data_IF_696410176948
#
_entry.id   IF_696410176948
#
_cell.length_a   1.000
_cell.length_b   1.000
_cell.length_c   1.000
_cell.angle_alpha   90.00
_cell.angle_beta   90.00
_cell.angle_gamma   90.00
#
_symmetry.space_group_name_H-M   'P 1'
#
loop_
_entity.id
_entity.type
_entity.pdbx_description
1 polymer ?
#
# COMPACT_ATOMS: atom_id res chain seq x y z
N UNK A 1 25.03 -12.51 -7.79
CA UNK A 1 24.44 -12.61 -6.60
C UNK A 1 23.09 -11.36 -6.49
N UNK A 2 21.59 -11.22 -6.37
CA UNK A 2 20.79 -10.38 -6.67
C UNK A 2 20.87 -9.64 -5.11
N UNK A 3 21.23 -8.56 -4.63
CA UNK A 3 21.50 -7.94 -3.32
C UNK A 3 20.40 -7.93 -3.02
N UNK A 4 20.11 -8.23 -1.42
CA UNK A 4 18.97 -8.14 -0.50
C UNK A 4 17.68 -7.16 -0.84
N UNK A 5 17.85 -6.16 -1.98
CA UNK A 5 17.34 -4.99 -1.88
C UNK A 5 16.55 -5.16 -3.52
N UNK A 6 16.61 -6.55 -4.49
CA UNK A 6 16.50 -6.49 -6.09
C UNK A 6 15.69 -6.09 -6.24
N UNK A 7 14.20 -5.92 -5.18
CA UNK A 7 13.02 -5.81 -5.38
C UNK A 7 12.90 -4.71 -5.45
N UNK A 8 13.54 -3.34 -5.10
CA UNK A 8 13.39 -1.86 -5.29
C UNK A 8 13.21 -1.95 -6.65
N UNK A 9 14.11 -2.61 -7.94
CA UNK A 9 14.64 -2.15 -9.39
C UNK A 9 12.82 -1.63 -9.79
N UNK A 10 12.92 -0.60 -10.61
CA UNK A 10 11.88 -0.38 -11.41
C UNK A 10 11.67 -1.27 -12.56
N UNK A 11 10.23 -1.98 -12.52
CA UNK A 11 9.92 -2.56 -13.91
C UNK A 11 8.48 -1.91 -14.26
N UNK A 12 8.05 -1.93 -15.72
CA UNK A 12 7.14 -1.20 -16.00
C UNK A 12 6.03 -1.26 -15.48
N UNK A 13 5.76 -2.83 -14.74
CA UNK A 13 4.58 -3.02 -13.71
C UNK A 13 4.43 -2.07 -12.49
N UNK A 14 5.99 -2.40 -12.07
CA UNK A 14 5.94 -1.34 -10.45
C UNK A 14 5.59 0.09 -10.95
N UNK A 15 6.39 0.39 -11.97
CA UNK A 15 5.77 1.99 -12.76
C UNK A 15 4.26 1.92 -12.82
N UNK A 16 3.70 1.72 -13.06
CA UNK A 16 2.07 1.45 -13.40
C UNK A 16 1.65 1.87 -11.91
N UNK A 17 1.67 0.97 -11.48
CA UNK A 17 1.06 0.67 -9.64
C UNK A 17 1.62 1.97 -8.97
N UNK A 18 2.98 2.35 -9.07
CA UNK A 18 3.26 3.32 -8.31
C UNK A 18 2.37 4.95 -8.89
N UNK A 19 2.41 5.08 -10.25
CA UNK A 19 1.73 6.24 -10.46
C UNK A 19 0.21 5.78 -9.81
N UNK A 20 -0.24 5.22 -9.75
CA UNK A 20 -1.97 4.69 -9.26
C UNK A 20 -1.82 4.99 -7.63
N UNK A 21 -0.89 4.13 -7.38
CA UNK A 21 -1.02 4.78 -5.55
C UNK A 21 -0.46 5.94 -5.35
N UNK A 22 0.78 7.35 -6.18
CA UNK A 22 0.69 8.23 -6.44
C UNK A 22 -0.19 9.36 -6.35
N UNK A 23 -1.01 9.00 -7.20
CA UNK A 23 -2.31 9.79 -7.73
C UNK A 23 -3.09 9.68 -6.30
N UNK A 24 -3.60 8.12 -5.90
CA UNK A 24 -4.04 8.22 -4.50
C UNK A 24 -3.25 9.00 -3.54
N UNK A 25 -1.96 9.06 -3.31
CA UNK A 25 -0.79 10.00 -2.13
C UNK A 25 -1.68 11.52 -2.28
N UNK A 26 -1.13 12.14 -3.34
CA UNK A 26 -1.57 13.32 -3.49
C UNK A 26 -2.70 13.80 -3.64
N UNK A 27 -4.27 12.77 -4.54
CA UNK A 27 -5.18 13.47 -4.18
C UNK A 27 -6.07 13.44 -2.81
N UNK A 28 -5.14 12.35 -1.97
CA UNK A 28 -6.06 12.37 -0.31
C UNK A 28 -5.35 13.63 -0.01
N UNK A 29 -4.24 13.55 -0.07
CA UNK A 29 -3.56 15.53 0.38
C UNK A 29 -4.00 16.43 0.38
N UNK A 30 -4.87 16.71 -1.28
CA UNK A 30 -5.38 17.52 -2.05
C UNK A 30 -6.54 17.49 -1.32
N UNK A 31 -7.40 16.17 -1.23
CA UNK A 31 -8.45 16.43 -0.50
C UNK A 31 -8.54 16.63 0.96
N UNK A 32 -7.55 16.62 1.93
CA UNK A 32 -7.75 16.81 3.31
C UNK A 32 -7.29 18.56 3.34
N UNK A 33 -8.03 19.37 2.25
CA UNK A 33 -7.81 20.70 2.97
C UNK A 33 -9.74 20.66 3.39
N UNK A 34 -10.37 20.07 2.67
CA UNK A 34 -11.76 20.01 3.12
C UNK A 34 -11.81 20.07 4.84
N UNK A 35 -10.87 19.74 5.50
CA UNK A 35 -10.48 19.56 6.86
C UNK A 35 -10.09 21.34 7.43
N UNK A 36 -9.64 21.63 6.67
CA UNK A 36 -9.26 23.42 6.88
C UNK A 36 -9.82 24.72 5.76
N UNK A 37 -10.95 24.19 5.42
CA UNK A 37 -11.50 25.24 4.33
C UNK A 37 -11.64 26.73 4.81
N UNK A 38 -12.48 26.45 6.13
CA UNK A 38 -12.58 27.27 7.38
C UNK A 38 -11.42 28.65 7.99
N UNK A 39 -9.95 27.74 7.45
CA UNK A 39 -9.53 28.47 8.33
C UNK A 39 -8.70 29.84 7.31
N UNK A 40 -9.04 30.83 8.15
CA UNK A 40 -8.47 32.33 7.38
C UNK A 40 -6.87 31.98 7.02
N UNK A 41 -6.90 32.14 4.96
CA UNK A 41 -5.54 32.40 5.08
C UNK A 41 -5.02 30.92 4.54
N UNK A 42 -5.65 29.92 4.60
CA UNK A 42 -5.23 29.11 4.09
C UNK A 42 -5.54 28.51 2.52
N UNK A 43 -4.29 28.63 2.15
CA UNK A 43 -4.85 28.65 0.25
C UNK A 43 -5.31 27.58 -0.63
N UNK A 44 -6.20 27.27 -1.22
CA UNK A 44 -7.04 26.38 -1.83
C UNK A 44 -5.53 25.63 -2.46
N UNK A 45 -5.81 24.17 -2.15
CA UNK A 45 -4.60 23.64 -3.03
C UNK A 45 -5.06 23.71 -5.04
N UNK A 46 -4.33 23.51 -5.55
CA UNK A 46 -4.67 23.05 -7.10
C UNK A 46 -4.83 22.05 -7.52
N UNK A 47 -6.02 21.66 -7.95
CA UNK A 47 -6.74 20.76 -8.72
C UNK A 47 -7.62 20.23 -7.00
N UNK A 48 -8.01 21.13 -6.30
CA UNK A 48 -8.96 20.63 -5.63
C UNK A 48 -10.58 20.22 -5.85
N UNK A 49 -11.29 21.01 -6.78
CA UNK A 49 -12.43 21.44 -7.45
C UNK A 49 -12.63 20.12 -8.32
N UNK A 50 -11.30 20.34 -9.21
CA UNK A 50 -11.45 18.83 -9.71
C UNK A 50 -11.42 17.41 -9.15
N UNK A 51 -10.89 17.18 -8.01
CA UNK A 51 -10.34 16.25 -7.03
C UNK A 51 -11.58 15.64 -6.33
N UNK A 52 -12.68 16.70 -6.17
CA UNK A 52 -13.64 17.11 -4.67
C UNK A 52 -14.38 16.06 -5.23
N UNK A 53 -15.12 15.72 -6.52
CA UNK A 53 -16.07 14.56 -6.70
C UNK A 53 -15.83 13.82 -6.21
N UNK A 54 -14.41 12.71 -6.96
CA UNK A 54 -13.62 11.74 -6.40
C UNK A 54 -13.86 11.14 -4.94
N UNK A 55 -14.05 10.18 -4.47
CA UNK A 55 -13.76 9.10 -3.09
C UNK A 55 -11.91 9.01 -2.89
N UNK A 56 -11.33 9.62 -3.01
CA UNK A 56 -9.81 9.29 -2.92
C UNK A 56 -9.32 9.31 -1.09
N UNK A 57 -10.06 10.14 -0.47
CA UNK A 57 -9.41 10.11 1.01
C UNK A 57 -9.36 8.71 1.94
N UNK A 58 -10.57 8.35 1.50
CA UNK A 58 -10.21 6.91 2.46
C UNK A 58 -9.41 6.10 1.73
N UNK A 59 -8.60 6.09 0.72
CA UNK A 59 -7.87 5.16 0.09
C UNK A 59 -6.70 5.78 0.65
N UNK A 60 -6.52 7.20 0.36
CA UNK A 60 -5.34 7.44 0.75
C UNK A 60 -5.00 7.41 2.46
N UNK A 61 -5.90 7.49 3.15
CA UNK A 61 -5.95 6.99 5.02
C UNK A 61 -5.69 5.97 5.05
N UNK A 62 -6.07 4.68 4.40
CA UNK A 62 -5.75 3.46 4.08
C UNK A 62 -4.36 2.72 3.80
N UNK A 63 -3.59 3.84 2.74
CA UNK A 63 -2.44 3.84 1.98
C UNK A 63 -1.41 4.46 2.66
N UNK A 64 -1.55 5.79 3.55
CA UNK A 64 -0.81 6.38 4.25
C UNK A 64 -0.58 5.93 5.83
N UNK A 65 -1.37 5.26 6.58
CA UNK A 65 -1.43 4.56 7.73
C UNK A 65 -0.31 4.06 8.22
N UNK A 66 0.27 3.40 7.47
CA UNK A 66 1.83 2.64 8.23
C UNK A 66 2.78 3.94 8.30
N UNK A 67 2.55 5.15 7.21
CA UNK A 67 3.94 5.54 7.66
C UNK A 67 2.92 6.66 8.91
N UNK A 68 2.36 7.19 8.93
CA UNK A 68 1.59 7.85 9.87
C UNK A 68 1.81 7.72 11.30
N UNK A 69 1.96 6.31 11.29
CA UNK A 69 1.89 5.61 12.30
C UNK A 69 3.18 5.25 13.24
N UNK A 70 4.44 4.84 11.72
CA UNK A 70 5.54 4.90 11.94
C UNK A 70 6.07 5.91 12.36
N UNK A 71 5.82 7.53 11.67
CA UNK A 71 5.78 8.76 12.06
C UNK A 71 5.97 9.10 13.20
N UNK A 72 4.29 8.93 13.82
CA UNK A 72 3.92 9.04 15.32
C UNK A 72 4.68 8.04 16.42
N UNK A 73 5.10 7.14 15.76
CA UNK A 73 5.95 6.37 16.79
C UNK A 73 7.09 6.54 17.44
N UNK A 74 8.22 6.89 15.84
CA UNK A 74 9.37 7.91 15.71
C UNK A 74 9.33 9.27 16.30
N UNK A 75 8.11 9.74 16.58
CA UNK A 75 8.17 11.14 17.10
C UNK A 75 8.62 12.37 15.51
N UNK A 76 8.79 12.02 14.60
CA UNK A 76 8.63 12.28 13.09
C UNK A 76 7.83 13.09 12.66
N UNK A 77 6.42 13.43 13.26
CA UNK A 77 5.63 14.71 13.08
C UNK A 77 6.24 15.96 12.48
N UNK A 78 7.06 16.37 13.33
CA UNK A 78 8.01 17.84 12.84
C UNK A 78 8.80 18.07 11.61
N UNK A 79 8.55 16.42 10.77
CA UNK A 79 9.10 16.47 9.19
C UNK A 79 8.28 17.00 8.29
N UNK A 80 6.92 17.20 8.65
CA UNK A 80 5.90 17.87 7.79
C UNK A 80 6.02 19.36 7.32
N UNK A 81 6.82 20.28 8.30
CA UNK A 81 7.42 21.69 8.12
C UNK A 81 8.38 21.63 7.10
N UNK A 82 8.94 21.01 6.94
CA UNK A 82 9.75 20.75 5.49
C UNK A 82 9.47 19.78 4.05
N UNK A 83 8.59 19.36 3.93
CA UNK A 83 7.19 18.87 2.74
C UNK A 83 7.26 20.47 2.06
N UNK A 84 7.27 20.82 0.92
CA UNK A 84 6.88 21.08 0.09
C UNK A 84 5.61 21.38 0.05
N UNK A 85 4.78 22.80 -0.08
CA UNK A 85 3.85 23.31 0.38
C UNK A 85 2.94 22.86 -1.24
N UNK A 86 1.59 22.50 -1.23
CA UNK A 86 0.61 22.17 -1.99
C UNK A 86 -0.51 23.28 -1.65
N UNK A 87 -0.07 24.47 -1.54
CA UNK A 87 -1.39 25.59 -1.16
C UNK A 87 -1.18 24.92 0.99
N UNK A 88 -2.73 25.52 1.02
CA UNK A 88 -2.88 24.67 2.67
C UNK A 88 -2.34 23.32 3.30
N UNK A 89 -2.03 22.37 1.93
CA UNK A 89 -1.52 21.21 2.61
C UNK A 89 0.09 20.81 2.14
N UNK A 90 0.15 20.40 3.09
CA UNK A 90 2.05 19.50 2.78
C UNK A 90 1.56 18.86 1.42
N UNK A 91 2.65 18.38 0.89
CA UNK A 91 2.65 17.51 0.03
C UNK A 91 3.29 16.15 0.73
N UNK A 92 2.62 14.45 0.25
CA UNK A 92 2.53 13.42 0.83
C UNK A 92 4.10 12.84 0.76
N UNK A 93 5.21 13.66 1.18
CA UNK A 93 6.61 13.14 0.24
C UNK A 93 7.16 11.91 1.06
N UNK A 94 6.66 11.45 1.90
CA UNK A 94 7.14 10.00 2.70
C UNK A 94 5.79 9.00 2.40
N UNK A 95 4.37 9.66 1.93
CA UNK A 95 3.95 8.27 1.82
C UNK A 95 3.65 7.86 -0.14
N UNK A 96 4.56 9.25 -0.42
CA UNK A 96 5.21 8.81 -2.33
C UNK A 96 6.30 7.84 -1.96
N UNK A 97 7.40 7.72 -1.28
CA UNK A 97 8.46 7.01 -1.18
C UNK A 97 7.94 5.59 -0.72
N UNK A 98 6.97 5.41 0.37
CA UNK A 98 6.28 4.36 0.52
C UNK A 98 5.72 3.63 -0.55
N UNK A 99 5.10 4.60 -1.46
CA UNK A 99 4.14 3.74 -1.97
C UNK A 99 4.63 3.08 -3.75
N UNK A 100 5.81 4.20 -3.72
CA UNK A 100 7.22 3.46 -4.28
C UNK A 100 7.73 2.19 -4.33
N UNK A 101 7.83 1.88 -2.69
CA UNK A 101 8.47 0.91 -2.00
C UNK A 101 7.30 -0.11 -2.00
N UNK A 102 5.93 0.09 -1.61
CA UNK A 102 4.96 -1.16 -1.67
C UNK A 102 4.72 -1.31 -2.97
N UNK A 103 5.02 -0.77 -4.32
CA UNK A 103 4.87 -0.95 -5.10
C UNK A 103 5.58 -2.00 -5.73
N UNK A 104 6.93 -1.45 -5.94
CA UNK A 104 8.33 -2.41 -6.20
C UNK A 104 7.95 -3.58 -5.40
N UNK A 105 7.15 -4.02 -3.92
CA UNK A 105 7.47 -5.02 -3.64
C UNK A 105 6.12 -5.75 -3.72
N UNK A 106 4.64 -5.53 -4.61
CA UNK A 106 3.69 -6.01 -4.54
C UNK A 106 3.86 -6.72 -6.43
N UNK A 107 4.31 -5.73 -6.66
CA UNK A 107 4.73 -6.33 -8.07
C UNK A 107 5.88 -7.50 -8.34
N UNK A 108 6.96 -7.09 -7.30
CA UNK A 108 8.00 -8.42 -6.82
C UNK A 108 7.37 -10.19 -5.99
N UNK A 109 6.43 -9.48 -5.64
CA UNK A 109 5.96 -10.34 -4.71
C UNK A 109 4.41 -11.45 -5.57
N UNK A 110 4.03 -10.37 -6.71
CA UNK A 110 3.10 -11.15 -7.73
C UNK A 110 3.96 -12.54 -8.25
N UNK A 111 4.71 -11.32 -8.97
CA UNK A 111 5.67 -12.03 -9.71
C UNK A 111 6.49 -13.53 -9.21
N UNK A 112 7.30 -13.73 -8.24
CA UNK A 112 7.28 -14.43 -7.65
C UNK A 112 7.26 -15.65 -6.97
N UNK A 113 5.81 -15.11 -6.33
CA UNK A 113 4.91 -16.45 -5.76
C UNK A 113 3.40 -16.11 -5.90
N UNK A 114 2.60 -15.27 -5.68
CA UNK A 114 1.65 -15.08 -5.84
C UNK A 114 0.66 -15.38 -7.48
N UNK A 115 1.57 -15.47 -8.82
CA UNK A 115 0.81 -15.21 -10.01
C UNK A 115 0.85 -16.72 -10.04
N UNK A 116 2.07 -17.77 -9.38
CA UNK A 116 1.90 -19.27 -9.66
C UNK A 116 1.71 -20.41 -8.72
N UNK A 117 1.03 -19.60 -7.42
CA UNK A 117 0.42 -20.09 -6.61
C UNK A 117 -0.69 -20.30 -6.43
N UNK A 118 -1.41 -21.98 -6.37
CA UNK A 118 -2.38 -22.37 -5.75
C UNK A 118 -3.58 -21.34 -5.13
N UNK A 119 -2.90 -20.56 -4.16
CA UNK A 119 -3.66 -19.52 -2.98
C UNK A 119 -3.68 -18.09 -3.54
N UNK A 120 -2.22 -18.37 -4.03
CA UNK A 120 -1.57 -16.63 -4.49
C UNK A 120 -2.11 -15.87 -5.33
N UNK A 121 -2.89 -16.81 -6.55
CA UNK A 121 -3.61 -16.32 -7.74
C UNK A 121 -4.73 -15.25 -7.07
N UNK A 122 -5.78 -15.85 -6.04
CA UNK A 122 -6.79 -15.17 -5.58
C UNK A 122 -6.31 -13.93 -4.43
N UNK A 123 -5.23 -14.20 -4.11
CA UNK A 123 -4.49 -12.31 -3.17
C UNK A 123 -5.27 -11.57 -3.69
N UNK A 124 -5.32 -11.04 -4.68
CA UNK A 124 -6.22 -9.43 -4.96
C UNK A 124 -7.67 -10.01 -4.32
N UNK A 125 -8.14 -10.59 -4.68
CA UNK A 125 -9.89 -10.92 -4.55
C UNK A 125 -10.03 -10.40 -2.89
N UNK A 126 -9.08 -11.04 -1.56
CA UNK A 126 -8.55 -9.98 -0.87
C UNK A 126 -8.88 -9.10 -0.43
N UNK A 127 -8.74 -8.22 -1.61
CA UNK A 127 -8.95 -6.55 -1.56
C UNK A 127 -10.02 -6.23 -1.89
N UNK A 128 -10.68 -6.78 -2.83
CA UNK A 128 -12.62 -6.82 -3.16
C UNK A 128 -13.07 -7.51 -2.01
N UNK A 129 -12.60 -8.29 -1.70
CA UNK A 129 -13.84 -8.89 -0.40
C UNK A 129 -13.55 -7.69 0.74
N UNK A 130 -12.64 -6.99 0.90
CA UNK A 130 -12.36 -6.08 2.17
C UNK A 130 -13.01 -4.90 2.08
N UNK A 131 -12.63 -4.37 0.40
CA UNK A 131 -13.27 -2.98 0.18
C UNK A 131 -15.33 -3.37 -0.14
N UNK A 132 -15.53 -4.59 -0.19
CA UNK A 132 -17.15 -4.43 -0.31
C UNK A 132 -17.34 -4.81 1.22
N UNK A 133 -16.79 -5.20 2.18
CA UNK A 133 -17.08 -5.40 4.10
C UNK A 133 -16.77 -3.73 4.41
N UNK A 134 -16.12 -2.85 3.97
CA UNK A 134 -15.81 -1.62 4.76
C UNK A 134 -16.58 -0.49 3.77
N UNK A 135 -16.74 -0.79 2.59
CA UNK A 135 -16.92 0.41 1.94
C UNK A 135 -18.56 0.07 1.47
N UNK A 136 -19.12 -0.92 0.98
CA UNK A 136 -20.73 -0.91 0.41
C UNK A 136 -21.66 -0.48 1.91
N UNK A 137 -21.32 -0.67 3.04
CA UNK A 137 -22.29 -0.52 4.26
C UNK A 137 -22.37 0.84 4.93
N UNK A 138 -21.41 1.65 4.04
CA UNK A 138 -21.16 3.46 4.18
C UNK A 138 -21.71 3.55 2.62
N UNK A 139 -22.09 3.16 1.77
CA UNK A 139 -22.51 3.66 0.61
C UNK A 139 -23.54 3.63 0.26
N UNK A 140 -24.25 2.33 0.73
CA UNK A 140 -25.62 1.64 1.11
C UNK A 140 -26.35 2.50 2.07
N UNK A 141 -25.91 3.35 2.82
CA UNK A 141 -26.97 4.05 4.00
C UNK A 141 -28.26 5.04 3.10
N UNK A 142 -29.24 4.42 3.87
CA UNK A 142 -30.48 5.06 2.42
C UNK A 142 -30.56 6.63 3.23
N UNK A 143 -29.93 7.34 3.72
CA UNK A 143 -29.89 8.18 4.68
C UNK A 143 -28.90 9.40 3.47
N UNK A 144 -27.41 8.47 3.08
CA UNK A 144 -27.16 9.10 2.25
C UNK A 144 -27.31 8.99 0.93
N UNK A 145 -27.65 8.15 0.27
CA UNK A 145 -28.33 7.98 -0.79
C UNK A 145 -29.59 8.87 -1.10
N UNK A 146 -30.29 8.89 -0.09
CA UNK A 146 -31.51 9.68 -0.32
C UNK A 146 -31.43 11.61 0.34
N UNK A 147 -30.38 11.91 0.42
CA UNK A 147 -30.17 13.21 0.40
C UNK A 147 -29.41 13.90 -0.36
N UNK A 148 -29.05 12.94 -1.47
CA UNK A 148 -28.32 13.48 -3.06
C UNK A 148 -28.48 13.75 -3.56
N UNK A 149 -28.92 14.75 -4.17
CA UNK A 149 -29.90 15.68 -5.11
C UNK A 149 -29.04 15.80 -6.78
N UNK A 150 -27.87 14.73 -6.32
CA UNK A 150 -27.45 14.52 -7.97
C UNK A 150 -26.86 13.15 -7.84
N UNK A 151 -27.67 11.92 -8.54
CA UNK A 151 -27.17 10.67 -8.68
C UNK A 151 -26.02 10.29 -9.56
N UNK A 152 -25.25 11.16 -10.47
CA UNK A 152 -24.38 11.04 -11.08
C UNK A 152 -23.50 11.32 -10.21
N UNK A 153 -22.99 12.75 -9.63
CA UNK A 153 -22.21 12.77 -8.50
C UNK A 153 -22.04 11.66 -7.58
N UNK A 154 -22.89 10.98 -7.31
CA UNK A 154 -22.88 9.88 -6.03
C UNK A 154 -22.29 8.60 -6.36
N UNK A 155 -22.36 8.42 -7.93
CA UNK A 155 -22.02 6.90 -8.94
C UNK A 155 -20.87 7.34 -8.72
N UNK A 156 -20.10 8.57 -9.21
CA UNK A 156 -18.69 8.42 -9.73
C UNK A 156 -18.09 8.70 -8.07
N UNK A 157 -18.36 9.30 -7.49
CA UNK A 157 -18.00 8.88 -5.62
C UNK A 157 -18.02 7.85 -5.43
N UNK A 158 -19.39 7.16 -5.85
CA UNK A 158 -19.06 5.47 -4.62
C UNK A 158 -18.31 4.58 -5.96
N UNK A 159 -18.01 4.61 -6.86
CA UNK A 159 -17.65 3.79 -7.69
C UNK A 159 -16.10 4.25 -8.21
N UNK A 160 -15.66 5.45 -7.96
CA UNK A 160 -14.30 6.17 -7.59
C UNK A 160 -13.63 5.73 -6.07
N UNK A 161 -13.93 5.75 -4.83
CA UNK A 161 -14.24 4.76 -3.60
C UNK A 161 -13.92 3.90 -3.84
N UNK A 162 -14.62 2.80 -4.22
CA UNK A 162 -14.61 1.62 -4.35
C UNK A 162 -13.44 0.82 -5.07
N UNK A 163 -13.08 1.98 -6.75
CA UNK A 163 -11.94 1.33 -7.38
C UNK A 163 -10.81 1.48 -6.35
N UNK A 164 -10.17 2.64 -5.98
CA UNK A 164 -9.14 3.19 -5.57
C UNK A 164 -8.78 2.03 -4.06
N UNK A 165 -9.73 1.74 -3.25
CA UNK A 165 -9.70 1.32 -2.29
C UNK A 165 -9.28 -0.08 -2.72
N UNK A 166 -10.24 -1.02 -3.52
CA UNK A 166 -10.01 -2.03 -3.74
C UNK A 166 -8.01 -2.25 -4.63
N UNK A 167 -7.87 -1.31 -5.11
CA UNK A 167 -6.51 -1.43 -5.43
C UNK A 167 -5.50 -1.31 -4.11
N UNK A 168 -5.93 -0.31 -2.98
CA UNK A 168 -4.98 -0.16 -2.10
C UNK A 168 -5.27 -1.54 -1.12
N UNK A 169 -6.25 -2.56 -0.83
CA UNK A 169 -5.87 -3.43 -0.06
C UNK A 169 -5.45 -4.58 -1.12
N UNK A 170 -5.41 -4.98 -2.15
CA UNK A 170 -5.22 -5.73 -3.65
C UNK A 170 -3.07 -5.65 -3.10
N UNK A 171 -3.12 -4.69 -3.12
CA UNK A 171 -1.17 -4.42 -2.87
C UNK A 171 -1.31 -4.45 -1.76
N UNK A 172 -1.86 -4.56 -0.52
CA UNK A 172 -1.66 -5.09 0.74
C UNK A 172 -2.30 -6.36 0.69
N UNK A 173 -2.83 -6.88 0.63
CA UNK A 173 -2.95 -8.57 0.11
C UNK A 173 -1.88 -9.12 -0.31
N UNK A 174 -1.32 -8.13 -1.38
CA UNK A 174 -0.10 -9.02 -2.33
C UNK A 174 1.04 -8.81 -1.25
N UNK A 175 0.93 -8.03 -0.74
CA UNK A 175 2.41 -8.08 -0.26
C UNK A 175 3.18 -8.34 1.35
N UNK A 176 1.54 -8.92 1.79
CA UNK A 176 1.58 -9.47 3.38
C UNK A 176 2.00 -10.80 2.63
N UNK A 177 1.07 -11.56 1.66
CA UNK A 177 0.95 -12.88 1.08
C UNK A 177 3.00 -13.33 0.61
N UNK A 178 3.36 -11.88 0.10
CA UNK A 178 5.08 -11.74 -0.19
C UNK A 178 5.73 -11.84 0.74
N UNK A 179 5.52 -11.57 1.84
CA UNK A 179 6.16 -11.37 3.06
C UNK A 179 6.18 -12.70 3.86
N UNK A 180 4.80 -13.04 4.10
CA UNK A 180 4.68 -14.71 4.49
C UNK A 180 5.90 -15.29 3.69
N UNK A 181 5.50 -15.75 3.34
CA UNK A 181 6.60 -16.78 1.90
C UNK A 181 8.14 -16.35 1.89
N UNK A 182 8.30 -15.00 1.62
CA UNK A 182 9.88 -14.66 1.96
C UNK A 182 10.16 -15.10 3.54
N UNK A 183 9.62 -14.62 4.45
CA UNK A 183 9.89 -15.12 5.80
C UNK A 183 10.27 -16.41 5.93
N UNK A 184 9.53 -17.63 5.55
CA UNK A 184 9.05 -18.81 5.07
C UNK A 184 10.12 -19.27 4.19
N UNK A 185 10.74 -18.84 3.79
CA UNK A 185 12.06 -18.97 2.66
C UNK A 185 13.33 -19.04 3.50
N UNK A 186 13.35 -17.87 4.44
CA UNK A 186 14.48 -17.57 5.29
C UNK A 186 14.55 -18.28 6.37
N UNK A 187 13.17 -19.02 6.98
CA UNK A 187 13.19 -19.94 8.19
C UNK A 187 13.62 -21.08 7.87
N UNK A 188 13.46 -21.79 6.35
CA UNK A 188 14.23 -23.58 5.92
C UNK A 188 15.07 -22.92 5.73
N UNK A 189 16.01 -21.87 5.12
CA UNK A 189 17.03 -22.16 4.81
C UNK A 189 18.24 -22.00 5.89
N UNK A 190 17.66 -21.18 7.38
CA UNK A 190 18.31 -21.37 8.65
C UNK A 190 18.27 -22.58 8.73
N UNK A 191 17.33 -23.32 8.87
CA UNK A 191 16.66 -24.43 9.93
C UNK A 191 17.71 -25.43 8.99
N UNK A 192 17.62 -25.73 7.24
CA UNK A 192 18.43 -26.59 6.93
C UNK A 192 20.11 -26.27 6.66
N UNK A 193 20.68 -25.17 6.99
CA UNK A 193 21.70 -24.78 6.97
C UNK A 193 22.45 -25.37 8.33
N UNK A 194 21.76 -25.07 9.42
CA UNK A 194 22.41 -26.21 10.45
C UNK A 194 22.65 -28.04 10.53
N UNK A 195 21.65 -27.96 9.64
CA UNK A 195 21.78 -29.82 9.44
C UNK A 195 22.83 -29.81 8.34
N UNK A 196 23.17 -29.34 7.95
CA UNK A 196 24.19 -29.39 6.67
C UNK A 196 25.80 -29.55 7.55
N UNK A 197 25.80 -28.57 8.87
CA UNK A 197 27.07 -28.41 9.47
C UNK A 197 26.76 -29.45 10.49
N UNK A 198 26.01 -30.35 10.94
CA UNK A 198 25.90 -31.49 11.56
C UNK A 198 26.34 -32.52 11.15
N UNK A 199 26.27 -33.05 9.35
CA UNK A 199 26.37 -33.89 8.54
C UNK A 199 28.02 -34.08 8.70
N UNK A 200 28.51 -32.53 8.47
CA UNK A 200 29.71 -32.42 7.95
C UNK A 200 31.04 -32.96 9.02
N UNK A 201 30.51 -32.60 10.79
CA UNK A 201 31.18 -32.99 11.77
C UNK A 201 31.25 -34.53 11.95
N UNK A 202 29.88 -35.38 11.57
CA UNK A 202 30.28 -36.63 11.53
C UNK A 202 30.80 -37.57 10.72
N UNK A 203 30.73 -36.46 9.41
CA UNK A 203 31.73 -37.09 8.39
C UNK A 203 33.27 -37.04 8.55
N UNK A 204 33.72 -36.26 9.47
CA UNK A 204 35.30 -36.07 9.84
C UNK A 204 35.58 -37.01 11.10
N UNK A 205 34.47 -37.94 11.44
CA UNK A 205 35.02 -38.96 12.93
C UNK A 205 34.95 -40.27 12.00
N UNK A 206 34.88 -40.52 11.11
CA UNK A 206 35.39 -41.98 10.83
C UNK A 206 36.42 -42.40 10.51
N UNK A 207 37.40 -43.00 11.26
CA UNK A 207 38.13 -44.05 11.15
C UNK A 207 38.06 -44.37 10.05
N UNK A 208 39.66 -44.60 9.01
CA UNK A 208 39.47 -44.90 7.83
C UNK A 208 39.78 -46.41 8.39
N UNK A 209 39.22 -47.27 7.48
CA UNK A 209 39.64 -48.85 7.93
C UNK A 209 40.92 -49.40 7.19
N UNK A 210 41.81 -49.83 8.09
CA UNK A 210 43.12 -50.19 7.35
C UNK A 210 43.18 -51.13 6.57
#
# INVERSE_FOLDING_TARGET
MAGSLSFLRPTPGSLVLFAVLAFICVGGAIQSYAFIDDFPGAPKPPLYDLLKPLEIWPSWVFLAAPVHLLGSLLGLRWLLKYFPSLGGVSAPVASLAYAYVVSCWAVYSWSRWARYGKYGRYTPLVGVALTSVLYLPRASLPVVAALEVDPLGYAVRTVSGFALLTVVFAVYAVSIYGLHKALGTALRSHLMGDQRFGKAREGARRPRPL
#
